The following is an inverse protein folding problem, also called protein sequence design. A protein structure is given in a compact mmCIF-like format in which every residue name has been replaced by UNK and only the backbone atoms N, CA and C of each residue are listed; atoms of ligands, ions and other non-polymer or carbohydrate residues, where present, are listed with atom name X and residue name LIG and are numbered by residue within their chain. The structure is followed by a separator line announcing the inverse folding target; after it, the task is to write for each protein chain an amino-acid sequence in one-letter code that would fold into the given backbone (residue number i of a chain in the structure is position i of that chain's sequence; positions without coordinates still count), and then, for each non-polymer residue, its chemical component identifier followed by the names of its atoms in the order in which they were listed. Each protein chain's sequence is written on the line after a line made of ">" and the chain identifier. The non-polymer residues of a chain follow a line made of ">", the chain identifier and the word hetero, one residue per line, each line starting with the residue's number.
data_IF_727920580027
#
_entry.id   IF_727920580027
#
_cell.length_a   1.000
_cell.length_b   1.000
_cell.length_c   1.000
_cell.angle_alpha   90.00
_cell.angle_beta   90.00
_cell.angle_gamma   90.00
#
_symmetry.space_group_name_H-M   'P 1'
#
loop_
_entity.id
_entity.type
_entity.pdbx_description
1 polymer ?
#
# COMPACT_ATOMS: atom_id res chain seq x y z
N UNK A 1 -23.18 20.87 54.66
CA UNK A 1 -23.93 19.51 54.16
C UNK A 1 -23.85 19.61 52.69
N UNK A 2 -22.75 19.56 51.12
CA UNK A 2 -22.93 19.25 50.37
C UNK A 2 -21.33 19.04 49.66
N UNK A 3 -21.00 18.19 49.67
CA UNK A 3 -19.39 17.67 49.18
C UNK A 3 -19.62 17.97 47.46
N UNK A 4 -18.50 19.31 47.16
CA UNK A 4 -18.58 18.82 45.98
C UNK A 4 -17.14 17.86 45.43
N UNK A 5 -17.87 16.73 45.31
CA UNK A 5 -17.36 16.16 44.42
C UNK A 5 -16.15 16.11 43.36
N UNK A 6 -14.74 16.35 43.49
CA UNK A 6 -13.87 16.89 42.25
C UNK A 6 -13.89 15.52 41.45
N UNK A 7 -14.37 15.43 40.28
CA UNK A 7 -13.97 14.65 39.04
C UNK A 7 -12.93 15.00 38.40
N UNK A 8 -12.01 14.30 38.88
CA UNK A 8 -10.59 14.51 37.49
C UNK A 8 -10.78 14.02 36.64
N UNK A 9 -11.52 14.21 35.46
CA UNK A 9 -11.12 14.18 34.22
C UNK A 9 -9.25 13.68 33.83
N UNK A 10 -8.71 12.66 34.17
CA UNK A 10 -8.19 12.48 33.54
C UNK A 10 -8.21 11.98 31.77
N UNK A 11 -8.07 12.91 31.14
CA UNK A 11 -8.09 12.60 29.44
C UNK A 11 -7.07 12.40 29.38
N UNK A 12 -6.49 10.95 29.88
CA UNK A 12 -5.45 9.97 28.56
C UNK A 12 -6.61 9.92 27.43
N UNK A 13 -5.96 11.10 26.72
CA UNK A 13 -5.61 10.38 25.20
C UNK A 13 -5.51 9.33 24.83
N UNK A 14 -6.20 8.34 24.41
CA UNK A 14 -6.19 7.41 23.56
C UNK A 14 -5.46 7.23 22.66
N UNK A 15 -4.18 7.02 22.69
CA UNK A 15 -3.26 6.97 21.64
C UNK A 15 -3.76 5.52 21.34
N UNK A 16 -4.93 5.36 20.12
CA UNK A 16 -4.65 3.94 20.08
C UNK A 16 -3.17 3.88 18.95
N UNK A 17 -2.74 2.64 19.78
CA UNK A 17 -1.26 2.36 19.00
C UNK A 17 -1.75 1.28 18.62
N UNK A 18 -1.44 1.71 16.97
CA UNK A 18 -2.17 0.34 16.58
C UNK A 18 -0.87 -0.92 16.74
N UNK A 19 -1.74 -2.05 17.27
CA UNK A 19 -0.95 -3.19 17.42
C UNK A 19 -0.25 -4.01 16.15
N UNK A 20 -0.55 -3.34 14.91
CA UNK A 20 0.02 -3.88 13.28
C UNK A 20 1.00 -2.77 13.27
N UNK A 21 2.29 -3.28 12.78
CA UNK A 21 3.58 -2.06 12.24
C UNK A 21 4.59 -2.78 11.40
N UNK A 22 5.04 -2.38 10.83
CA UNK A 22 6.22 -2.10 10.16
C UNK A 22 7.28 -1.64 10.93
N UNK A 23 8.43 -2.63 10.64
CA UNK A 23 10.09 -1.81 11.23
C UNK A 23 10.58 -2.30 10.34
N UNK A 24 11.92 -1.27 10.12
CA UNK A 24 12.79 -1.79 9.39
C UNK A 24 14.33 -2.93 10.27
N UNK A 25 14.83 -2.81 9.58
CA UNK A 25 16.09 -3.72 9.79
C UNK A 25 16.96 -2.81 10.25
N UNK A 26 17.55 -2.00 9.37
CA UNK A 26 18.25 -1.38 9.97
C UNK A 26 18.39 0.07 10.89
N UNK A 27 17.16 -0.37 11.94
CA UNK A 27 16.89 0.34 13.27
C UNK A 27 17.44 -0.50 14.33
N UNK A 28 17.82 -2.14 14.05
CA UNK A 28 18.23 -2.26 14.98
C UNK A 28 19.32 -3.35 15.09
N UNK A 29 20.53 -2.15 15.50
CA UNK A 29 22.22 -2.56 15.28
C UNK A 29 22.90 -3.17 16.55
N UNK A 30 22.11 -3.18 17.77
CA UNK A 30 22.64 -3.83 18.93
C UNK A 30 22.63 -5.56 19.11
N UNK A 31 23.76 -6.10 20.00
CA UNK A 31 23.87 -6.96 19.91
C UNK A 31 23.25 -7.57 21.06
N UNK A 32 22.77 -6.11 22.06
CA UNK A 32 21.42 -6.92 23.24
C UNK A 32 20.61 -7.00 22.71
N UNK A 33 19.31 -8.04 23.13
CA UNK A 33 17.94 -8.09 22.81
C UNK A 33 17.19 -7.07 23.28
N UNK A 34 16.83 -6.13 21.80
CA UNK A 34 15.84 -4.63 22.13
C UNK A 34 14.89 -5.40 22.05
N UNK A 35 13.81 -4.86 22.92
CA UNK A 35 12.30 -4.84 22.90
C UNK A 35 11.94 -4.52 21.52
N UNK A 36 10.72 -5.11 20.98
CA UNK A 36 10.31 -4.19 19.52
C UNK A 36 8.59 -3.88 20.24
N UNK A 37 8.21 -2.76 20.45
CA UNK A 37 7.07 -2.50 20.96
C UNK A 37 5.92 -1.83 20.81
N UNK A 38 4.67 -2.11 21.26
CA UNK A 38 3.06 -2.44 20.59
C UNK A 38 3.33 -3.84 20.06
N UNK A 39 3.85 -4.78 20.10
CA UNK A 39 3.44 -6.42 19.80
C UNK A 39 2.19 -7.09 21.02
N UNK A 40 1.22 -7.09 20.51
CA UNK A 40 0.42 -8.04 21.01
C UNK A 40 0.52 -9.86 21.40
N UNK A 41 -0.04 -9.95 22.47
CA UNK A 41 -0.03 -11.42 22.41
C UNK A 41 -0.71 -12.19 21.07
N UNK A 42 -0.50 -13.48 20.91
CA UNK A 42 -0.77 -14.30 19.85
C UNK A 42 -0.45 -13.41 18.11
N UNK A 43 0.01 -12.48 17.93
CA UNK A 43 0.85 -12.07 17.21
C UNK A 43 1.35 -12.74 15.94
N UNK A 44 1.54 -12.50 14.53
CA UNK A 44 2.77 -12.63 13.51
C UNK A 44 3.55 -12.22 13.30
N UNK A 45 4.79 -12.39 12.96
CA UNK A 45 5.68 -12.00 12.89
C UNK A 45 6.51 -12.04 11.25
N UNK A 46 6.65 -11.63 10.27
CA UNK A 46 6.38 -12.19 8.85
C UNK A 46 7.65 -11.15 8.55
N UNK A 47 8.72 -11.66 7.45
CA UNK A 47 10.03 -11.21 7.00
C UNK A 47 9.88 -10.79 5.40
N UNK A 48 9.96 -9.58 4.76
CA UNK A 48 10.22 -9.02 3.41
C UNK A 48 11.91 -8.82 3.13
N UNK A 49 12.70 -9.49 2.69
CA UNK A 49 14.44 -8.64 2.73
C UNK A 49 14.60 -9.60 1.54
N UNK A 50 15.45 -8.21 0.97
CA UNK A 50 16.49 -8.93 -0.20
C UNK A 50 18.23 -9.32 -0.03
N UNK A 51 18.04 -9.50 1.76
CA UNK A 51 19.63 -8.90 2.21
C UNK A 51 20.20 -10.15 2.09
N UNK A 52 21.36 -10.54 2.19
CA UNK A 52 22.04 -11.26 2.16
C UNK A 52 21.90 -12.16 3.18
N UNK A 53 21.43 -13.84 2.96
CA UNK A 53 21.07 -14.92 3.82
C UNK A 53 22.36 -15.32 5.23
N UNK A 54 23.44 -14.68 5.05
CA UNK A 54 24.62 -14.41 5.62
C UNK A 54 24.42 -13.29 6.97
N UNK A 55 24.02 -12.05 5.94
CA UNK A 55 23.69 -11.27 7.22
C UNK A 55 22.21 -10.98 7.96
N UNK A 56 20.83 -12.21 7.12
CA UNK A 56 19.86 -12.18 7.97
C UNK A 56 20.50 -13.44 8.99
N UNK A 57 20.99 -14.13 8.72
CA UNK A 57 21.39 -15.28 10.26
C UNK A 57 22.12 -14.80 11.04
N UNK A 58 22.63 -13.08 10.70
CA UNK A 58 23.28 -12.90 12.28
C UNK A 58 22.23 -12.40 12.98
N UNK A 59 20.91 -12.29 12.43
CA UNK A 59 19.32 -11.70 13.34
C UNK A 59 18.59 -12.41 14.17
N UNK A 60 18.88 -12.38 15.25
CA UNK A 60 18.14 -13.01 15.76
C UNK A 60 16.63 -12.68 16.43
N UNK A 61 15.41 -13.14 16.13
CA UNK A 61 14.43 -12.70 17.19
C UNK A 61 13.85 -13.91 17.96
N UNK A 62 13.80 -13.39 19.01
CA UNK A 62 12.96 -14.14 20.28
C UNK A 62 11.33 -13.61 20.31
N UNK A 63 10.85 -14.64 20.91
CA UNK A 63 9.23 -14.59 21.62
C UNK A 63 8.85 -15.87 21.71
N UNK A 64 8.43 -15.60 23.05
CA UNK A 64 7.49 -17.06 23.93
C UNK A 64 8.47 -18.15 24.41
N UNK A 65 9.77 -17.63 24.65
CA UNK A 65 10.99 -18.78 24.36
C UNK A 65 11.64 -19.65 23.30
N UNK A 66 11.25 -18.93 22.16
CA UNK A 66 11.39 -19.74 21.05
C UNK A 66 12.28 -18.37 20.08
N UNK A 67 13.70 -19.40 19.64
CA UNK A 67 14.61 -18.09 18.77
C UNK A 67 14.67 -18.48 17.54
N UNK A 68 14.48 -17.43 16.50
CA UNK A 68 14.65 -17.65 14.91
C UNK A 68 15.68 -16.91 14.94
N UNK A 69 16.72 -16.98 13.66
CA UNK A 69 17.35 -16.52 12.81
C UNK A 69 16.24 -15.82 11.69
N UNK A 70 16.32 -14.60 11.36
CA UNK A 70 15.69 -13.52 10.10
C UNK A 70 16.05 -14.32 8.98
N UNK A 71 17.42 -15.70 8.07
CA UNK A 71 16.96 -16.12 7.42
C UNK A 71 16.35 -17.53 8.11
N UNK A 72 16.03 -17.69 8.64
CA UNK A 72 14.78 -18.97 8.94
C UNK A 72 13.38 -18.75 8.56
N UNK A 73 13.16 -17.16 8.69
CA UNK A 73 11.90 -16.74 8.59
C UNK A 73 11.96 -16.62 6.84
N UNK A 74 12.58 -16.24 6.06
CA UNK A 74 12.79 -16.10 4.63
C UNK A 74 12.32 -17.17 3.94
N UNK A 75 12.49 -18.31 4.21
CA UNK A 75 11.64 -19.31 3.13
C UNK A 75 10.87 -20.18 4.14
N UNK A 76 9.87 -19.38 5.20
CA UNK A 76 9.11 -19.64 5.86
C UNK A 76 7.77 -19.41 5.38
N UNK A 77 6.84 -20.56 3.97
CA UNK A 77 5.69 -20.38 3.11
C UNK A 77 5.06 -21.72 3.45
N UNK A 78 3.47 -21.39 2.67
CA UNK A 78 2.84 -22.04 2.55
C UNK A 78 3.10 -22.92 0.75
N UNK A 79 2.19 -23.78 0.84
CA UNK A 79 2.45 -24.29 -1.06
C UNK A 79 2.38 -23.34 -1.74
N UNK A 80 1.24 -22.28 -1.46
CA UNK A 80 0.84 -21.20 -2.48
C UNK A 80 1.85 -20.18 -2.56
N UNK A 81 2.96 -20.26 -1.67
CA UNK A 81 3.89 -18.81 -1.37
C UNK A 81 3.54 -17.37 -0.64
N UNK A 82 2.20 -18.06 0.06
CA UNK A 82 2.49 -16.79 1.17
C UNK A 82 2.81 -17.63 2.65
N UNK A 83 3.00 -16.41 3.46
CA UNK A 83 3.86 -16.63 4.81
C UNK A 83 3.12 -16.98 5.35
N UNK A 84 3.89 -18.24 6.62
CA UNK A 84 3.17 -18.80 7.44
C UNK A 84 3.13 -18.03 8.72
N UNK A 85 3.97 -16.64 8.96
CA UNK A 85 4.83 -16.46 10.03
C UNK A 85 4.97 -16.58 11.31
N UNK A 86 6.14 -16.06 11.78
CA UNK A 86 6.74 -16.74 12.81
C UNK A 86 5.60 -16.48 14.21
N UNK A 87 4.76 -17.26 14.59
CA UNK A 87 4.36 -16.37 16.20
C UNK A 87 5.12 -16.20 17.08
N UNK A 88 4.28 -14.70 17.69
CA UNK A 88 5.10 -13.84 18.82
C UNK A 88 3.59 -13.32 19.49
N UNK A 89 4.93 -12.49 20.75
CA UNK A 89 4.24 -12.43 21.87
C UNK A 89 4.23 -10.64 22.03
N UNK A 90 3.78 -9.92 23.29
CA UNK A 90 4.51 -9.09 23.86
C UNK A 90 5.78 -9.42 24.32
N UNK A 91 6.71 -10.14 24.36
CA UNK A 91 7.92 -10.37 24.69
C UNK A 91 8.75 -10.12 23.61
N UNK A 92 8.63 -10.14 22.56
CA UNK A 92 9.15 -9.92 20.94
C UNK A 92 10.58 -9.04 21.38
N UNK A 93 11.87 -9.43 21.29
CA UNK A 93 12.94 -9.28 21.02
C UNK A 93 13.68 -9.19 19.88
N UNK A 94 14.49 -8.46 19.52
CA UNK A 94 15.72 -8.48 18.27
C UNK A 94 17.20 -8.34 18.49
N UNK A 95 17.70 -8.65 18.05
CA UNK A 95 19.03 -8.67 18.12
C UNK A 95 19.89 -8.76 16.85
N UNK A 96 21.37 -8.50 16.94
CA UNK A 96 22.13 -8.84 15.49
C UNK A 96 23.44 -8.54 16.22
N UNK A 97 24.06 -9.22 15.59
CA UNK A 97 25.59 -9.53 15.56
C UNK A 97 26.35 -8.98 14.59
N UNK A 98 25.99 -8.41 13.61
CA UNK A 98 26.15 -7.88 12.37
C UNK A 98 27.30 -6.29 12.99
N UNK A 99 28.07 -5.82 12.23
CA UNK A 99 29.02 -4.91 12.36
C UNK A 99 27.61 -3.45 11.95
N UNK A 100 27.77 -1.98 12.66
CA UNK A 100 27.06 -1.38 12.38
C UNK A 100 27.01 -0.74 10.78
N UNK A 101 27.94 -0.64 9.86
CA UNK A 101 28.22 -0.57 8.61
C UNK A 101 27.41 -1.74 7.84
N UNK A 102 26.72 -2.98 8.48
CA UNK A 102 26.39 -4.02 7.62
C UNK A 102 24.81 -3.60 8.00
N UNK A 103 24.91 -3.48 9.24
CA UNK A 103 23.19 -3.36 9.80
C UNK A 103 22.71 -2.10 9.15
N UNK A 104 23.23 -0.93 9.06
CA UNK A 104 22.41 0.35 8.40
C UNK A 104 22.54 0.24 6.52
N UNK A 105 23.33 -1.35 6.21
CA UNK A 105 22.98 -1.42 5.06
C UNK A 105 21.87 -2.19 4.34
N UNK A 106 21.09 -2.57 5.51
CA UNK A 106 19.99 -3.36 5.76
C UNK A 106 18.95 -2.81 4.65
N UNK A 107 18.06 -3.80 3.84
CA UNK A 107 17.04 -2.99 3.05
C UNK A 107 15.76 -3.60 3.70
N UNK A 108 15.72 -4.87 4.43
CA UNK A 108 14.40 -5.68 4.84
C UNK A 108 13.72 -5.32 6.23
N UNK A 109 12.46 -5.39 5.83
CA UNK A 109 11.28 -5.35 6.87
C UNK A 109 10.75 -6.06 7.36
N UNK A 110 10.67 -6.23 8.91
CA UNK A 110 9.54 -7.06 9.38
C UNK A 110 8.01 -6.31 9.57
N UNK A 111 7.03 -7.21 9.40
CA UNK A 111 5.52 -6.97 9.31
C UNK A 111 5.28 -7.72 10.63
N UNK A 112 4.47 -6.86 11.72
CA UNK A 112 4.28 -7.42 12.59
C UNK A 112 2.68 -7.23 12.26
N UNK A 113 1.72 -8.56 12.55
CA UNK A 113 0.40 -8.58 12.99
C UNK A 113 -0.17 -8.31 13.95
N UNK A 114 -0.84 -7.44 13.53
CA UNK A 114 -2.64 -7.55 15.11
C UNK A 114 -2.80 -9.13 15.55
N UNK A 115 -3.10 -9.47 16.88
CA UNK A 115 -3.57 -10.87 16.69
C UNK A 115 -5.29 -11.30 15.91
N UNK A 116 -5.75 -10.49 15.86
CA UNK A 116 -6.88 -10.39 14.64
C UNK A 116 -6.64 -10.79 13.49
N UNK A 117 -5.72 -9.95 13.06
CA UNK A 117 -4.90 -11.08 11.63
C UNK A 117 -4.46 -12.20 11.52
N UNK A 118 -3.63 -12.43 12.33
CA UNK A 118 -3.13 -13.64 12.88
C UNK A 118 -3.75 -14.37 13.06
N UNK A 119 -5.38 -14.44 13.80
CA UNK A 119 -6.32 -15.57 13.22
C UNK A 119 -7.22 -15.40 12.22
N UNK A 120 -7.44 -14.48 11.63
CA UNK A 120 -8.26 -14.52 10.04
C UNK A 120 -7.53 -15.83 9.55
N UNK A 121 -8.38 -16.18 8.97
CA UNK A 121 -8.13 -17.22 7.73
C UNK A 121 -8.06 -16.93 6.55
N UNK A 122 -8.09 -15.66 6.25
CA UNK A 122 -8.62 -14.71 4.80
C UNK A 122 -7.22 -13.49 4.64
N UNK A 123 -6.88 -13.34 5.90
CA UNK A 123 -5.30 -12.66 5.60
C UNK A 123 -4.01 -13.53 5.23
N UNK A 124 -3.62 -12.79 4.56
CA UNK A 124 -2.46 -13.55 3.44
C UNK A 124 -1.41 -12.34 3.95
N UNK A 125 0.03 -12.32 3.55
CA UNK A 125 0.58 -11.81 3.50
C UNK A 125 1.93 -12.76 2.49
N UNK A 126 2.47 -11.80 1.46
CA UNK A 126 3.64 -12.15 0.02
C UNK A 126 4.23 -10.87 0.33
N UNK A 127 5.71 -11.48 0.65
CA UNK A 127 6.72 -11.34 0.13
C UNK A 127 6.85 -11.09 -1.79
N UNK A 128 6.84 -9.72 -2.64
CA UNK A 128 6.91 -9.87 -3.68
C UNK A 128 8.17 -10.17 -4.45
N UNK A 129 8.19 -10.89 -5.31
CA UNK A 129 9.48 -11.81 -6.06
C UNK A 129 9.82 -11.78 -7.47
N UNK A 130 10.51 -11.92 -7.91
CA UNK A 130 11.22 -11.95 -9.19
C UNK A 130 9.86 -13.15 -9.61
N UNK A 131 9.57 -14.04 -9.57
CA UNK A 131 8.64 -15.00 -9.89
C UNK A 131 6.82 -14.19 -10.21
N UNK A 132 6.34 -14.75 -11.29
CA UNK A 132 4.86 -14.30 -11.62
C UNK A 132 3.88 -14.88 -10.62
N UNK A 133 3.36 -14.38 -9.61
CA UNK A 133 2.65 -15.26 -8.80
C UNK A 133 1.25 -14.89 -9.08
N UNK A 134 0.37 -15.84 -9.65
CA UNK A 134 -1.24 -16.04 -9.38
C UNK A 134 -1.74 -15.94 -8.29
N UNK A 135 -2.27 -15.12 -8.17
CA UNK A 135 -3.44 -15.14 -6.82
C UNK A 135 -4.99 -15.43 -7.65
N UNK A 136 -5.04 -16.70 -7.33
CA UNK A 136 -6.82 -16.90 -7.15
C UNK A 136 -7.42 -17.15 -5.62
N UNK A 137 -8.17 -16.45 -5.87
CA UNK A 137 -8.83 -16.14 -4.64
C UNK A 137 -10.79 -16.47 -4.98
N UNK A 138 -10.81 -16.54 -6.26
CA UNK A 138 -12.29 -16.18 -6.65
C UNK A 138 -13.72 -17.26 -6.26
N UNK A 139 -12.87 -18.01 -5.01
CA UNK A 139 -14.34 -18.81 -4.52
C UNK A 139 -13.88 -18.11 -3.07
N UNK A 140 -13.61 -16.73 -2.81
CA UNK A 140 -13.54 -16.72 -0.96
C UNK A 140 -14.58 -15.28 -0.93
N UNK A 141 -15.18 -15.26 -0.03
CA UNK A 141 -16.10 -14.15 0.01
C UNK A 141 -15.38 -13.02 0.45
N UNK A 142 -14.13 -12.95 1.34
CA UNK A 142 -13.71 -12.13 1.81
C UNK A 142 -11.78 -12.52 1.81
N UNK A 143 -11.19 -11.35 1.33
CA UNK A 143 -9.97 -11.59 1.34
C UNK A 143 -8.96 -10.19 2.03
N UNK A 144 -7.91 -10.05 2.62
CA UNK A 144 -6.75 -9.51 2.70
C UNK A 144 -5.72 -9.81 2.78
N UNK A 145 -5.03 -9.28 1.76
CA UNK A 145 -3.50 -9.65 0.77
C UNK A 145 -2.65 -8.25 1.32
N UNK A 146 -1.82 -8.61 2.15
CA UNK A 146 -0.27 -7.50 2.26
C UNK A 146 0.26 -7.94 1.60
N UNK A 147 0.70 -6.95 0.92
CA UNK A 147 1.58 -7.19 0.01
C UNK A 147 3.00 -6.23 0.38
N UNK A 148 4.34 -7.38 0.32
CA UNK A 148 5.55 -6.69 1.05
C UNK A 148 6.36 -6.60 -0.09
N UNK A 149 7.17 -5.50 -0.49
CA UNK A 149 7.73 -5.10 -1.63
C UNK A 149 9.19 -5.55 -1.28
N UNK A 150 10.07 -5.98 -1.79
CA UNK A 150 11.44 -6.17 -1.93
C UNK A 150 12.22 -5.38 -2.53
N UNK A 151 13.77 -4.60 -1.65
CA UNK A 151 13.89 -3.76 -2.42
C UNK A 151 14.94 -4.41 -3.61
N UNK A 152 15.01 -3.52 -4.69
CA UNK A 152 15.76 -4.22 -5.69
C UNK A 152 16.95 -2.72 -6.28
N UNK A 153 18.22 -3.53 -6.56
CA UNK A 153 18.82 -2.14 -6.60
C UNK A 153 19.08 -1.90 -7.72
N UNK A 154 19.18 -0.80 -8.63
CA UNK A 154 19.26 0.03 -9.97
C UNK A 154 20.57 -0.87 -10.39
N UNK A 155 20.39 -1.10 -11.31
CA UNK A 155 21.84 -1.27 -12.59
C UNK A 155 21.73 -0.10 -13.24
N UNK A 156 23.08 0.46 -13.86
CA UNK A 156 23.38 1.28 -14.83
C UNK A 156 22.03 1.45 -16.31
N UNK A 157 21.49 0.72 -16.68
CA UNK A 157 20.68 0.35 -17.54
C UNK A 157 19.23 1.23 -17.37
N UNK A 158 19.05 1.33 -15.98
CA UNK A 158 18.00 1.21 -15.26
C UNK A 158 17.69 2.74 -15.53
N UNK A 159 15.89 3.05 -15.50
CA UNK A 159 16.04 4.78 -16.09
C UNK A 159 15.69 5.20 -14.62
N UNK A 160 16.32 6.53 -14.65
CA UNK A 160 16.09 7.11 -13.11
C UNK A 160 14.71 7.08 -12.52
N UNK A 161 13.62 7.01 -13.16
CA UNK A 161 12.33 6.96 -13.21
C UNK A 161 12.11 5.42 -12.33
N UNK A 162 12.83 4.25 -12.09
CA UNK A 162 12.61 3.06 -11.83
C UNK A 162 12.72 3.18 -10.50
N UNK A 163 11.73 3.28 -9.45
CA UNK A 163 11.91 3.22 -7.84
C UNK A 163 12.55 1.62 -7.54
N UNK A 164 12.96 2.18 -6.64
CA UNK A 164 13.78 0.96 -5.69
C UNK A 164 13.14 -0.43 -4.93
N UNK A 165 11.68 -0.16 -5.11
CA UNK A 165 10.65 -0.70 -4.07
C UNK A 165 9.14 -0.75 -5.40
N UNK A 166 9.32 -2.22 -5.92
CA UNK A 166 7.96 -2.38 -6.63
C UNK A 166 6.83 -3.26 -7.25
N UNK A 167 5.95 -2.80 -7.29
CA UNK A 167 5.33 -4.35 -7.52
C UNK A 167 4.38 -3.59 -8.76
N UNK A 168 3.66 -4.87 -9.62
CA UNK A 168 3.01 -5.10 -10.75
C UNK A 168 1.47 -5.48 -10.43
N UNK A 169 0.34 -5.47 -10.26
CA UNK A 169 -0.82 -6.40 -10.14
C UNK A 169 -1.60 -5.74 -11.65
N UNK A 170 -1.55 -7.00 -12.74
CA UNK A 170 -2.35 -7.33 -13.62
C UNK A 170 -3.26 -8.53 -13.91
N UNK A 171 -3.87 -8.11 -14.92
CA UNK A 171 -4.77 -9.20 -15.25
C UNK A 171 -6.51 -9.31 -14.04
N UNK A 172 -6.38 -7.81 -13.47
CA UNK A 172 -7.43 -8.15 -11.94
C UNK A 172 -8.55 -8.08 -12.69
N UNK A 173 -9.53 -9.45 -12.30
CA UNK A 173 -10.75 -10.11 -11.83
C UNK A 173 -11.34 -9.82 -11.23
N UNK A 174 -12.80 -9.26 -11.28
CA UNK A 174 -13.77 -9.41 -9.98
C UNK A 174 -14.98 -9.06 -10.43
N UNK A 175 -15.63 -10.37 -10.21
CA UNK A 175 -17.23 -10.08 -9.55
C UNK A 175 -18.13 -8.49 -9.78
N UNK A 176 -18.99 -8.26 -10.28
CA UNK A 176 -19.37 -7.00 -10.18
C UNK A 176 -19.87 -6.56 -9.01
N UNK A 177 -20.64 -7.80 -7.90
CA UNK A 177 -20.69 -7.15 -6.79
C UNK A 177 -19.90 -7.38 -5.85
N UNK A 178 -18.31 -7.65 -5.90
CA UNK A 178 -17.04 -7.81 -5.48
C UNK A 178 -16.75 -5.95 -5.14
N UNK A 179 -16.74 -5.88 -3.69
CA UNK A 179 -16.27 -4.09 -3.50
C UNK A 179 -14.43 -4.82 -3.21
N UNK A 180 -13.61 -3.92 -4.34
CA UNK A 180 -12.21 -4.34 -4.37
C UNK A 180 -11.68 -2.93 -3.87
N UNK A 181 -10.82 -3.15 -2.60
CA UNK A 181 -10.17 -1.91 -2.52
C UNK A 181 -8.49 -2.09 -2.27
N UNK A 182 -7.53 -1.13 -2.34
CA UNK A 182 -6.28 -0.90 -2.24
C UNK A 182 -5.68 0.32 -1.36
N UNK A 183 -4.78 -0.14 -0.69
CA UNK A 183 -4.69 0.94 0.49
C UNK A 183 -3.26 0.72 1.00
N UNK A 184 -3.03 2.04 1.31
CA UNK A 184 -1.17 2.28 1.71
C UNK A 184 -0.92 1.63 2.82
N UNK A 185 0.04 1.28 3.32
CA UNK A 185 0.59 0.50 4.01
C UNK A 185 0.16 -0.66 4.47
N UNK A 186 -0.36 -1.25 5.65
CA UNK A 186 -0.63 -2.34 6.28
C UNK A 186 -1.46 -2.00 6.75
N UNK A 187 -2.67 -3.26 7.17
CA UNK A 187 -4.04 -2.48 7.94
C UNK A 187 -3.84 -2.56 9.22
N UNK A 188 -4.27 -1.58 9.79
CA UNK A 188 -4.86 -0.91 11.21
C UNK A 188 -5.55 -1.98 12.15
N UNK A 189 -5.52 -1.84 13.38
CA UNK A 189 -6.37 -2.80 14.26
C UNK A 189 -7.95 -2.26 13.79
N UNK A 190 -8.97 -3.08 13.51
CA UNK A 190 -10.07 -3.63 13.30
C UNK A 190 -10.13 -3.04 11.24
N UNK A 191 -9.43 -3.81 11.00
CA UNK A 191 -9.16 -3.51 9.48
C UNK A 191 -10.58 -4.20 8.49
N UNK A 192 -11.29 -4.78 9.30
CA UNK A 192 -12.14 -5.87 8.52
C UNK A 192 -13.29 -4.74 8.42
N UNK A 193 -13.16 -3.30 9.74
CA UNK A 193 -14.58 -2.26 9.74
C UNK A 193 -14.49 -1.34 8.49
N UNK A 194 -15.54 -1.51 7.69
CA UNK A 194 -15.42 -0.17 6.65
C UNK A 194 -15.77 1.33 6.98
N UNK A 195 -16.28 1.35 8.18
CA UNK A 195 -16.77 2.51 8.67
C UNK A 195 -15.27 3.09 9.35
N UNK A 196 -14.42 2.34 9.84
CA UNK A 196 -13.08 3.22 10.17
C UNK A 196 -12.41 4.11 9.69
N UNK A 197 -12.41 5.02 10.12
CA UNK A 197 -11.95 6.45 9.03
C UNK A 197 -10.20 6.10 9.50
N UNK A 198 -9.95 5.37 9.96
CA UNK A 198 -8.10 5.15 9.83
C UNK A 198 -7.87 4.63 8.53
N UNK A 199 -8.84 3.51 7.84
CA UNK A 199 -8.77 3.02 7.10
C UNK A 199 -9.24 3.82 5.67
N UNK A 200 -10.23 4.87 5.88
CA UNK A 200 -10.19 6.00 4.57
C UNK A 200 -9.04 6.66 4.09
N UNK A 201 -8.45 7.28 4.92
CA UNK A 201 -6.85 8.13 4.63
C UNK A 201 -5.80 7.24 4.22
N UNK A 202 -6.34 5.58 4.08
CA UNK A 202 -5.23 5.18 3.49
C UNK A 202 -5.69 4.44 2.19
N UNK A 203 -7.04 4.69 1.60
CA UNK A 203 -7.33 4.26 0.26
C UNK A 203 -6.74 5.09 -0.78
N UNK A 204 -6.46 3.65 -1.78
CA UNK A 204 -5.68 4.12 -2.89
C UNK A 204 -6.65 4.29 -4.38
N UNK A 205 -7.82 3.07 -4.21
CA UNK A 205 -8.20 2.61 -5.20
C UNK A 205 -8.99 1.71 -4.67
N UNK A 206 -10.17 2.09 -5.24
CA UNK A 206 -11.35 1.26 -5.27
C UNK A 206 -11.86 0.77 -6.33
N UNK A 207 -12.75 -0.50 -6.57
CA UNK A 207 -13.44 -0.93 -7.63
C UNK A 207 -14.78 -1.67 -7.14
N UNK A 208 -16.15 -1.21 -6.75
CA UNK A 208 -16.84 -0.15 -7.52
C UNK A 208 -16.41 1.11 -7.12
N UNK A 209 -16.07 2.65 -8.22
CA UNK A 209 -15.80 3.66 -8.21
C UNK A 209 -17.05 4.54 -7.79
N UNK A 210 -17.02 5.53 -6.46
CA UNK A 210 -17.98 6.34 -6.72
C UNK A 210 -17.86 7.50 -7.54
N UNK A 211 -18.62 8.03 -7.73
CA UNK A 211 -18.20 9.32 -9.12
C UNK A 211 -18.80 10.66 -7.83
N UNK A 212 -17.86 11.39 -8.24
CA UNK A 212 -18.70 13.05 -7.19
C UNK A 212 -19.27 13.22 -8.48
N UNK A 213 -20.36 13.83 -7.98
CA UNK A 213 -21.46 14.57 -8.60
C UNK A 213 -20.83 16.07 -8.02
N UNK A 214 -21.55 17.13 -8.96
CA UNK A 214 -21.30 18.32 -9.08
C UNK A 214 -22.24 18.56 -7.38
N UNK A 215 -21.39 20.02 -6.60
CA UNK A 215 -22.22 20.28 -5.18
C UNK A 215 -23.61 20.22 -5.62
N UNK A 216 -24.16 19.98 -4.75
CA UNK A 216 -26.05 20.04 -4.35
C UNK A 216 -26.80 19.38 -5.05
N UNK A 217 -26.76 17.55 -5.22
CA UNK A 217 -27.57 16.62 -5.58
C UNK A 217 -27.14 15.54 -4.75
N UNK A 218 -27.81 13.84 -4.41
CA UNK A 218 -27.91 13.33 -3.36
C UNK A 218 -27.26 12.11 -4.34
N UNK A 219 -27.08 10.92 -3.75
CA UNK A 219 -25.97 10.46 -3.62
C UNK A 219 -24.91 10.31 -5.00
N UNK A 220 -23.79 9.85 -4.73
CA UNK A 220 -22.83 9.53 -5.82
C UNK A 220 -22.98 8.07 -6.49
N UNK A 221 -23.21 8.64 -7.37
CA UNK A 221 -22.97 7.31 -9.04
C UNK A 221 -22.32 6.39 -8.42
N UNK A 222 -22.24 5.03 -7.76
CA UNK A 222 -21.25 3.86 -8.13
C UNK A 222 -21.28 3.22 -9.43
N UNK A 223 -20.23 3.47 -10.02
CA UNK A 223 -19.92 2.61 -11.04
C UNK A 223 -19.23 1.56 -10.81
N UNK A 224 -19.12 0.24 -11.71
CA UNK A 224 -18.45 -0.84 -11.72
C UNK A 224 -17.98 -0.79 -12.71
N UNK A 225 -16.45 -1.03 -13.17
CA UNK A 225 -15.77 -1.28 -14.03
C UNK A 225 -15.08 -2.89 -14.80
N UNK A 226 -15.57 -3.73 -15.50
CA UNK A 226 -15.11 -4.62 -15.76
C UNK A 226 -13.64 -4.88 -16.36
N UNK A 227 -12.76 -3.57 -16.66
CA UNK A 227 -12.00 -3.65 -16.83
C UNK A 227 -10.60 -2.87 -15.92
N UNK A 228 -10.24 -3.69 -15.17
CA UNK A 228 -8.84 -2.18 -14.59
C UNK A 228 -7.43 -2.80 -14.99
N UNK A 229 -7.20 -1.38 -15.56
CA UNK A 229 -5.45 -1.82 -16.08
C UNK A 229 -4.51 -2.25 -15.23
N UNK A 230 -3.42 -2.19 -15.73
CA UNK A 230 -2.50 -2.75 -14.47
C UNK A 230 -1.89 -1.97 -13.17
N UNK A 231 -1.78 -2.07 -12.03
CA UNK A 231 -1.76 -1.38 -11.35
C UNK A 231 0.11 -1.68 -11.14
N UNK A 232 0.41 -0.65 -10.60
CA UNK A 232 1.59 -0.51 -10.27
C UNK A 232 1.88 0.38 -8.97
N UNK A 233 2.44 -0.37 -7.70
CA UNK A 233 2.79 0.40 -6.57
C UNK A 233 4.39 0.46 -6.20
N UNK A 234 4.64 1.67 -5.34
CA UNK A 234 6.17 1.36 -4.96
C UNK A 234 6.56 1.37 -3.70
N UNK A 235 6.12 1.87 -2.85
CA UNK A 235 6.20 1.46 -1.51
C UNK A 235 6.68 0.23 -0.81
N UNK A 236 7.14 0.36 0.03
CA UNK A 236 7.66 -0.81 0.91
C UNK A 236 6.33 -1.88 1.37
N UNK A 237 5.32 -1.43 1.71
CA UNK A 237 4.19 -1.96 2.08
C UNK A 237 2.69 -1.47 1.42
N UNK A 238 1.84 -2.54 1.18
CA UNK A 238 0.53 -1.65 0.73
C UNK A 238 -0.35 -3.45 1.24
N UNK A 239 -1.55 -3.09 0.85
CA UNK A 239 -2.85 -3.67 1.21
C UNK A 239 -3.67 -3.74 0.12
N UNK A 240 -4.23 -4.91 0.04
CA UNK A 240 -5.61 -5.47 -1.42
C UNK A 240 -6.86 -6.13 0.01
N UNK A 241 -8.03 -5.31 -0.19
CA UNK A 241 -9.09 -6.21 0.23
C UNK A 241 -10.07 -6.18 -0.91
N UNK A 242 -10.69 -7.39 -0.51
CA UNK A 242 -11.91 -8.19 -1.24
C UNK A 242 -13.17 -8.70 -0.35
N UNK A 243 -13.95 -7.87 -0.41
CA UNK A 243 -15.47 -8.05 0.07
C UNK A 243 -16.75 -8.29 -0.65
N UNK A 244 -17.43 -9.22 -0.10
CA UNK A 244 -18.69 -9.79 -0.97
C UNK A 244 -18.78 -10.28 -2.20
N UNK A 245 -17.41 -10.87 -2.39
CA UNK A 245 -16.90 -11.74 -3.47
C UNK A 245 -15.62 -11.91 -3.67
N UNK A 246 -15.32 -13.07 -4.98
CA UNK A 246 -13.94 -13.31 -5.00
C UNK A 246 -13.23 -12.63 -5.86
N UNK A 247 -11.59 -12.66 -6.25
CA UNK A 247 -10.77 -11.93 -6.63
C UNK A 247 -9.48 -12.93 -7.58
N UNK A 248 -9.13 -12.41 -8.47
CA UNK A 248 -7.90 -13.03 -9.41
C UNK A 248 -6.94 -12.15 -10.07
N UNK A 249 -5.65 -12.68 -9.85
CA UNK A 249 -5.06 -11.40 -10.24
C UNK A 249 -3.33 -12.14 -10.96
N UNK A 250 -2.77 -11.81 -11.33
CA UNK A 250 -1.22 -11.96 -10.99
C UNK A 250 -0.56 -11.01 -10.40
N UNK A 251 0.38 -11.13 -9.35
CA UNK A 251 1.42 -10.45 -8.75
C UNK A 251 2.60 -10.61 -9.02
N UNK A 252 3.57 -9.73 -9.45
CA UNK A 252 4.71 -9.63 -9.70
C UNK A 252 5.72 -8.40 -9.94
N UNK A 253 7.08 -8.49 -9.27
CA UNK A 253 8.24 -7.73 -9.58
C UNK A 253 8.93 -7.32 -11.12
N UNK A 254 7.35 -7.06 -11.82
CA UNK A 254 8.07 -6.27 -12.93
C UNK A 254 7.68 -5.01 -12.84
N UNK A 255 8.31 -4.28 -13.32
CA UNK A 255 8.37 -2.33 -13.22
C UNK A 255 8.26 -2.30 -14.94
N UNK A 256 7.15 -1.63 -15.21
CA UNK A 256 6.84 -0.93 -17.01
C UNK A 256 6.90 0.39 -16.51
N UNK A 257 7.33 1.62 -17.37
CA UNK A 257 7.69 2.82 -17.02
C UNK A 257 6.29 3.12 -17.91
N UNK A 258 5.81 4.39 -16.93
CA UNK A 258 4.30 4.90 -17.10
C UNK A 258 4.40 6.19 -17.16
N UNK A 259 5.63 6.55 -17.97
CA UNK A 259 5.50 7.81 -18.22
C UNK A 259 4.83 8.49 -19.62
N UNK A 260 4.54 7.24 -20.51
CA UNK A 260 3.52 7.68 -21.35
C UNK A 260 2.90 6.17 -21.42
N UNK A 261 1.72 6.60 -21.21
CA UNK A 261 0.66 5.36 -20.99
C UNK A 261 -0.29 5.21 -21.52
N UNK A 262 -1.17 4.79 -22.17
CA UNK A 262 -2.53 4.48 -23.20
C UNK A 262 -3.14 3.17 -22.68
N UNK A 263 -4.70 3.39 -22.53
CA UNK A 263 -5.85 2.81 -21.74
C UNK A 263 -5.73 1.70 -22.85
N UNK A 264 -5.84 0.38 -22.47
CA UNK A 264 -6.17 -0.34 -23.08
C UNK A 264 -7.41 -1.45 -23.79
N UNK A 265 -8.36 -0.34 -22.94
CA UNK A 265 -9.90 -0.36 -23.51
C UNK A 265 -10.55 0.92 -23.15
N UNK A 266 -11.59 1.27 -23.97
CA UNK A 266 -12.35 2.16 -23.89
C UNK A 266 -13.01 2.54 -22.67
N UNK A 267 -14.16 1.62 -22.08
CA UNK A 267 -14.61 1.65 -20.91
C UNK A 267 -13.25 0.67 -19.65
N UNK A 268 -12.28 1.46 -18.72
CA UNK A 268 -11.50 0.85 -17.70
C UNK A 268 -11.31 1.95 -16.93
N UNK A 269 -10.80 1.78 -15.60
CA UNK A 269 -10.09 2.53 -14.42
C UNK A 269 -8.88 1.58 -14.03
N UNK A 270 -8.06 2.55 -13.24
CA UNK A 270 -6.94 2.42 -13.13
C UNK A 270 -6.07 3.16 -12.22
N UNK A 271 -4.92 2.98 -11.37
CA UNK A 271 -4.12 4.70 -11.44
C UNK A 271 -2.64 3.89 -11.63
N UNK A 272 -1.09 4.96 -11.52
CA UNK A 272 -0.42 5.16 -11.90
C UNK A 272 0.21 5.47 -10.64
N UNK A 273 1.15 5.04 -10.32
CA UNK A 273 2.23 5.36 -9.29
C UNK A 273 4.01 6.34 -9.57
N UNK A 274 3.76 7.52 -9.13
CA UNK A 274 5.30 7.46 -9.13
C UNK A 274 6.14 7.89 -8.23
N UNK A 275 7.32 8.02 -8.40
CA UNK A 275 8.09 8.35 -6.69
C UNK A 275 9.64 8.73 -7.03
N UNK A 276 10.13 9.86 -6.37
CA UNK A 276 11.43 10.40 -5.91
C UNK A 276 11.42 11.15 -6.53
N UNK A 277 11.43 11.53 -7.72
CA UNK A 277 11.85 12.76 -8.46
C UNK A 277 10.74 13.57 -9.26
N UNK A 278 11.14 14.62 -10.12
CA UNK A 278 10.19 15.22 -11.16
C UNK A 278 10.02 14.42 -11.64
N UNK A 279 8.30 14.08 -12.37
CA UNK A 279 8.11 13.38 -13.21
C UNK A 279 6.59 13.40 -14.04
N UNK A 280 6.84 13.55 -14.96
CA UNK A 280 5.91 13.86 -15.97
C UNK A 280 5.22 12.71 -16.56
N UNK A 281 3.98 12.64 -15.99
CA UNK A 281 3.06 11.08 -16.74
C UNK A 281 2.17 11.69 -18.20
N UNK A 282 2.02 11.19 -18.58
CA UNK A 282 1.06 11.51 -19.47
C UNK A 282 0.39 10.55 -20.09
N UNK A 283 -1.19 9.88 -19.25
CA UNK A 283 -2.29 9.38 -20.00
C UNK A 283 -3.24 10.00 -21.36
N UNK A 284 -3.04 9.01 -21.92
CA UNK A 284 -3.74 8.68 -23.34
C UNK A 284 -4.89 7.82 -23.29
N UNK A 285 -6.03 8.38 -23.25
CA UNK A 285 -7.36 7.61 -23.50
C UNK A 285 -7.66 7.06 -24.72
N UNK A 286 -7.88 5.85 -24.77
CA UNK A 286 -8.67 5.20 -25.90
C UNK A 286 -9.83 6.14 -26.27
N UNK A 287 -9.85 7.06 -27.39
CA UNK A 287 -11.06 7.76 -28.06
C UNK A 287 -12.17 7.06 -28.42
N UNK A 288 -13.16 7.43 -27.59
CA UNK A 288 -14.72 6.93 -28.35
C UNK A 288 -15.39 8.03 -28.06
N UNK A 289 -16.50 8.14 -29.30
CA UNK A 289 -17.11 9.58 -29.11
C UNK A 289 -17.95 9.16 -28.32
N UNK A 290 -18.53 10.38 -27.98
CA UNK A 290 -19.87 10.41 -26.70
C UNK A 290 -19.53 9.77 -25.60
N UNK A 291 -18.40 9.64 -24.98
CA UNK A 291 -17.92 8.61 -23.59
C UNK A 291 -17.44 9.85 -22.70
N UNK A 292 -17.27 10.06 -21.40
CA UNK A 292 -17.04 11.07 -20.42
C UNK A 292 -15.31 10.10 -19.78
N UNK A 293 -14.15 10.90 -19.68
CA UNK A 293 -13.88 10.48 -18.74
C UNK A 293 -13.64 11.36 -16.97
N UNK A 294 -13.30 10.59 -15.98
CA UNK A 294 -12.82 11.32 -14.86
C UNK A 294 -11.47 11.27 -14.20
N UNK A 295 -10.25 12.03 -14.31
CA UNK A 295 -8.73 11.61 -13.91
C UNK A 295 -9.01 12.48 -12.46
N UNK A 296 -7.92 12.35 -11.74
CA UNK A 296 -7.20 13.09 -10.96
C UNK A 296 -5.99 12.30 -9.94
N UNK A 297 -5.71 12.85 -9.12
CA UNK A 297 -4.14 13.10 -8.17
C UNK A 297 -4.57 12.63 -6.82
N UNK A 298 -3.87 11.77 -6.96
CA UNK A 298 -3.76 11.50 -4.74
C UNK A 298 -2.26 11.54 -4.28
N UNK A 299 -1.79 12.52 -3.72
CA UNK A 299 -1.11 12.99 -3.11
C UNK A 299 -0.80 12.46 -1.09
N UNK A 300 0.24 11.98 -1.22
CA UNK A 300 0.23 11.80 0.28
C UNK A 300 1.50 12.33 0.83
N UNK A 301 0.90 13.30 1.67
CA UNK A 301 2.16 14.25 1.87
C UNK A 301 2.86 13.89 3.29
N UNK A 302 2.44 13.00 3.81
CA UNK A 302 2.79 12.40 4.83
C UNK A 302 4.71 12.08 5.11
N UNK A 303 5.11 11.79 3.64
CA UNK A 303 6.41 11.07 3.00
C UNK A 303 6.92 12.23 2.33
N UNK A 304 6.15 13.39 2.79
CA UNK A 304 7.02 14.40 0.91
C UNK A 304 8.12 15.04 2.06
N UNK A 305 9.03 15.03 1.47
CA UNK A 305 10.64 15.57 2.23
C UNK A 305 10.69 16.90 2.15
N UNK A 306 9.69 17.93 1.33
CA UNK A 306 9.64 19.37 0.73
C UNK A 306 8.25 19.73 0.59
N UNK A 307 7.87 21.21 0.31
CA UNK A 307 6.51 21.48 -0.06
C UNK A 307 6.71 21.59 -1.97
N UNK A 308 5.65 21.12 -2.54
CA UNK A 308 5.64 21.27 -4.16
C UNK A 308 4.69 21.86 -4.23
N UNK A 309 4.67 21.80 -5.85
CA UNK A 309 3.67 22.41 -6.86
C UNK A 309 3.45 21.07 -7.76
N UNK A 310 1.95 20.67 -7.84
CA UNK A 310 1.33 19.76 -8.94
C UNK A 310 0.86 20.37 -9.68
N UNK A 311 1.13 20.34 -11.15
CA UNK A 311 0.68 21.25 -12.16
C UNK A 311 -0.25 19.82 -13.19
N UNK A 312 -1.14 20.06 -13.11
CA UNK A 312 -2.15 19.29 -14.33
C UNK A 312 -2.60 19.99 -15.20
N UNK A 313 -2.52 19.17 -16.35
CA UNK A 313 -3.28 19.96 -17.81
C UNK A 313 -3.88 19.40 -18.42
N UNK A 314 -4.90 19.72 -18.53
CA UNK A 314 -6.19 19.06 -19.81
C UNK A 314 -6.74 19.74 -20.87
N UNK A 315 -6.39 19.05 -21.94
CA UNK A 315 -6.51 20.41 -23.65
C UNK A 315 -6.63 21.68 -23.26
N UNK A 316 -5.43 21.94 -22.43
CA UNK A 316 -4.95 23.65 -22.70
C UNK A 316 -5.59 24.19 -21.36
N UNK A 317 -5.85 24.14 -20.47
CA UNK A 317 -6.44 24.09 -19.26
C UNK A 317 -5.19 23.56 -18.17
N UNK A 318 -4.58 24.17 -17.26
CA UNK A 318 -3.60 24.14 -16.53
C UNK A 318 -4.10 24.78 -14.89
N UNK A 319 -3.54 23.38 -14.06
CA UNK A 319 -3.72 23.87 -12.32
C UNK A 319 -2.26 23.68 -11.93
N UNK A 320 -1.87 24.49 -11.22
CA UNK A 320 -0.57 24.38 -10.07
C UNK A 320 -1.11 24.45 -8.74
N UNK A 321 -1.88 23.98 -8.40
CA UNK A 321 -2.25 24.04 -6.81
C UNK A 321 -0.67 23.75 -5.99
N UNK A 322 -0.14 24.46 -5.02
CA UNK A 322 0.75 24.05 -3.78
C UNK A 322 0.19 23.32 -3.15
N UNK A 323 1.27 22.73 -2.68
CA UNK A 323 0.72 21.14 -1.73
C UNK A 323 1.97 21.48 -0.57
N UNK A 324 1.46 21.45 0.74
CA UNK A 324 2.21 21.34 2.17
C UNK A 324 2.71 20.13 2.75
N UNK A 325 3.91 19.99 2.89
CA UNK A 325 4.11 18.99 4.04
C UNK A 325 2.77 19.12 5.27
N UNK A 326 2.69 19.76 5.36
CA UNK A 326 1.72 19.86 6.44
C UNK A 326 0.26 19.63 6.25
N UNK A 327 -0.22 19.42 5.12
CA UNK A 327 -1.55 18.95 4.79
C UNK A 327 -1.49 17.73 4.76
N UNK A 328 -3.01 17.33 5.20
CA UNK A 328 -3.44 15.79 4.80
C UNK A 328 -3.29 15.44 3.62
N UNK A 329 -3.75 14.39 3.05
CA UNK A 329 -3.69 13.98 2.18
C UNK A 329 -4.77 14.67 1.03
N UNK A 330 -3.98 15.27 -0.15
CA UNK A 330 -4.76 15.79 -0.92
C UNK A 330 -5.07 14.84 -2.06
N UNK A 331 -6.78 14.97 -2.74
CA UNK A 331 -6.93 14.72 -3.70
C UNK A 331 -7.52 15.73 -4.65
N UNK A 332 -7.60 15.88 -5.95
CA UNK A 332 -8.12 16.67 -7.12
C UNK A 332 -8.81 15.85 -8.39
N UNK A 333 -10.08 16.02 -8.94
CA UNK A 333 -10.49 15.08 -9.69
C UNK A 333 -10.82 16.20 -10.79
N UNK A 334 -11.08 16.12 -11.65
CA UNK A 334 -11.14 16.96 -13.32
C UNK A 334 -11.89 16.03 -14.22
N UNK A 335 -13.28 16.35 -14.87
CA UNK A 335 -13.99 15.70 -16.23
C UNK A 335 -12.98 15.77 -16.86
N UNK A 336 -13.46 14.63 -18.31
CA UNK A 336 -12.40 14.74 -19.42
C UNK A 336 -13.11 14.36 -20.52
N UNK A 337 -12.25 14.52 -21.69
CA UNK A 337 -12.63 14.04 -23.10
C UNK A 337 -11.73 13.39 -23.80
N UNK A 338 -10.35 13.67 -23.77
CA UNK A 338 -9.24 12.85 -24.72
C UNK A 338 -8.06 12.85 -24.61
N UNK A 339 -7.04 13.73 -23.27
CA UNK A 339 -5.90 13.63 -22.98
C UNK A 339 -5.14 14.56 -21.77
N UNK A 340 -4.72 13.88 -20.76
CA UNK A 340 -4.11 14.62 -19.97
C UNK A 340 -2.59 14.43 -19.88
N UNK A 341 -1.84 15.49 -19.02
CA UNK A 341 -0.55 15.35 -18.54
C UNK A 341 -0.49 16.14 -17.34
N UNK A 342 -0.02 15.01 -15.88
CA UNK A 342 0.27 15.51 -15.07
C UNK A 342 1.99 15.37 -14.30
N UNK A 343 2.62 16.44 -14.48
CA UNK A 343 3.66 17.31 -13.84
C UNK A 343 3.89 17.51 -12.49
N UNK A 344 4.78 16.67 -11.27
CA UNK A 344 4.88 16.34 -10.06
C UNK A 344 6.57 16.65 -10.06
N UNK A 345 6.86 17.36 -8.92
CA UNK A 345 7.97 17.44 -7.77
C UNK A 345 7.89 16.65 -7.10
N UNK A 346 7.71 15.20 -7.05
CA UNK A 346 7.46 15.04 -5.22
C UNK A 346 7.78 13.26 -5.27
N UNK A 347 8.10 12.70 -4.15
CA UNK A 347 8.55 11.56 -3.47
C UNK A 347 7.47 10.67 -3.71
N UNK A 348 5.89 10.36 -3.61
CA UNK A 348 4.86 9.60 -4.25
C UNK A 348 3.99 10.83 -4.67
N UNK A 349 3.50 10.01 -5.64
CA UNK A 349 2.40 10.52 -6.12
C UNK A 349 1.57 9.23 -6.81
N UNK A 350 0.50 9.33 -6.71
CA UNK A 350 -0.69 8.63 -6.89
C UNK A 350 -1.41 9.06 -7.69
N UNK A 351 -1.61 8.98 -9.08
CA UNK A 351 -2.73 9.50 -10.38
C UNK A 351 -3.07 8.36 -10.07
N UNK A 352 -4.83 8.61 -9.83
CA UNK A 352 -5.89 7.75 -9.96
C UNK A 352 -6.78 8.54 -11.37
N UNK A 353 -6.69 7.12 -12.19
CA UNK A 353 -7.07 7.03 -13.31
C UNK A 353 -8.47 6.79 -13.51
N UNK A 354 -9.78 7.46 -14.12
CA UNK A 354 -10.94 6.69 -14.30
C UNK A 354 -11.46 7.12 -15.34
N UNK A 355 -12.40 6.47 -15.98
CA UNK A 355 -13.06 7.12 -17.48
C UNK A 355 -14.13 6.06 -16.89
N UNK A 356 -15.62 7.23 -17.27
CA UNK A 356 -16.87 6.50 -16.66
C UNK A 356 -17.78 6.40 -17.92
N UNK A 357 -18.40 5.39 -18.27
CA UNK A 357 -19.23 5.19 -19.50
C UNK A 357 -20.87 5.20 -18.44
N UNK A 358 -20.99 6.79 -18.78
CA UNK A 358 -22.41 7.04 -18.67
C UNK A 358 -22.88 6.52 -19.96
N UNK A 359 -23.96 5.73 -20.06
CA UNK A 359 -25.07 5.24 -20.86
C UNK A 359 -26.24 6.15 -20.81
#
# INVERSE_FOLDING_TARGET
>A
MKSLALILCCFSSLVFCDSSQIVALENYNSTTPTKIQNVLDASKLYLASSDAAAKLGRITVTSNGQSKTLNQLLTDFDANGFHNGFPVNSDLTISTTNSAADTDALNGLLFISSPDMAKDPNFLVYSVRDQVLPIDRSNYNETTLVLLNLHVAKVATDPDTKPFFYTRVDGIKQPENTQLYMYLGVPGDGYTDPKLQANYKKLLFKNPISLLQPIGNPPADTVFFNNIEPIQYTLRSWHIRAVGGGIAFNVSRQWVDSTTYQTTKETTTGFTMSQRNTHHSTVTYKYTPNHDGTSGYMINTGDMFADMNVTSCNEGSVSSPAQSTASPVTSTQFPDTTTKSVTSLSTILTIAVMISNMI
#
